data_IF_331268878516
#
_entry.id   IF_331268878516
#
_cell.length_a   1.000
_cell.length_b   1.000
_cell.length_c   1.000
_cell.angle_alpha   90.00
_cell.angle_beta   90.00
_cell.angle_gamma   90.00
#
_symmetry.space_group_name_H-M   'P 1'
#
loop_
_entity.id
_entity.type
_entity.pdbx_description
1 polymer ?
#
# COMPACT_ATOMS: atom_id res chain seq x y z
N UNK A 1 -2.92 14.90 -9.25
CA UNK A 1 -1.95 13.47 -9.04
C UNK A 1 -0.70 13.22 -9.79
N UNK A 2 0.27 13.26 -8.54
CA UNK A 2 1.46 12.60 -9.42
C UNK A 2 1.99 11.14 -9.02
N UNK A 3 2.85 10.09 -9.62
CA UNK A 3 3.42 9.02 -9.33
C UNK A 3 5.05 9.70 -9.75
N UNK A 4 5.84 9.20 -8.62
CA UNK A 4 7.27 8.83 -8.68
C UNK A 4 7.89 7.80 -8.45
N UNK A 5 8.69 6.81 -9.29
CA UNK A 5 9.33 5.82 -9.36
C UNK A 5 10.92 5.66 -9.21
N UNK A 6 11.31 5.20 -8.23
CA UNK A 6 12.93 5.52 -7.88
C UNK A 6 13.25 3.92 -7.51
N UNK A 7 14.00 3.42 -8.36
CA UNK A 7 14.83 1.95 -8.36
C UNK A 7 16.52 2.18 -7.75
N UNK A 8 16.61 1.36 -6.53
CA UNK A 8 17.58 1.26 -6.11
C UNK A 8 18.21 -0.27 -6.35
N UNK A 9 19.54 -0.82 -5.64
CA UNK A 9 19.92 -1.34 -5.91
C UNK A 9 19.26 -2.91 -5.80
N UNK A 10 18.13 -2.89 -4.70
CA UNK A 10 17.62 -4.16 -3.48
C UNK A 10 16.35 -3.68 -3.72
N UNK A 11 15.91 -2.30 -4.28
CA UNK A 11 14.44 -2.40 -3.43
C UNK A 11 13.76 -1.20 -5.31
N UNK A 12 12.55 -1.08 -5.15
CA UNK A 12 11.67 -0.36 -6.03
C UNK A 12 10.90 0.24 -4.82
N UNK A 13 11.28 1.92 -5.05
CA UNK A 13 9.50 2.72 -3.87
C UNK A 13 8.74 3.57 -5.04
N UNK A 14 8.19 3.36 -5.01
CA UNK A 14 6.77 4.20 -6.12
C UNK A 14 5.88 5.36 -4.77
N UNK A 15 5.85 6.12 -5.25
CA UNK A 15 5.32 6.88 -4.14
C UNK A 15 4.28 7.93 -4.75
N UNK A 16 3.22 7.24 -4.77
CA UNK A 16 1.88 8.05 -5.31
C UNK A 16 1.86 10.05 -4.38
N UNK A 17 1.41 10.53 -4.73
CA UNK A 17 0.72 11.64 -4.35
C UNK A 17 -0.17 12.79 -4.98
N UNK A 18 -1.35 12.98 -4.07
CA UNK A 18 -2.60 13.62 -4.38
C UNK A 18 -2.98 14.85 -3.21
N UNK A 19 -4.01 15.32 -3.67
CA UNK A 19 -4.97 16.35 -2.79
C UNK A 19 -6.00 16.49 -2.89
N UNK A 20 -6.68 14.55 -2.35
CA UNK A 20 -8.09 14.62 -1.63
C UNK A 20 -8.28 14.16 -0.49
N UNK A 21 -9.09 13.85 -0.51
CA UNK A 21 -9.65 13.90 0.94
C UNK A 21 -8.59 12.35 1.92
N UNK A 22 -7.70 12.72 2.68
CA UNK A 22 -7.02 11.78 3.17
C UNK A 22 -7.64 10.47 3.86
N UNK A 23 -6.75 9.27 4.16
CA UNK A 23 -7.18 7.75 4.50
C UNK A 23 -7.54 8.31 5.76
N UNK A 24 -9.11 7.77 6.36
CA UNK A 24 -9.07 7.67 7.90
C UNK A 24 -8.13 6.85 8.60
N UNK A 25 -8.13 7.61 9.66
CA UNK A 25 -6.99 6.72 10.42
C UNK A 25 -7.27 5.08 11.03
N UNK A 26 -8.69 4.83 10.96
CA UNK A 26 -9.41 3.69 11.63
C UNK A 26 -9.31 2.69 10.15
N UNK A 27 -8.94 3.07 9.13
CA UNK A 27 -8.49 2.24 7.74
C UNK A 27 -7.13 1.90 7.94
N UNK A 28 -6.52 2.95 8.10
CA UNK A 28 -4.78 2.75 8.33
C UNK A 28 -4.10 1.71 9.54
N UNK A 29 -5.26 1.73 10.60
CA UNK A 29 -5.03 0.80 11.56
C UNK A 29 -5.41 -0.34 11.62
N UNK A 30 -6.48 -0.54 11.14
CA UNK A 30 -7.01 -2.17 10.44
C UNK A 30 -6.53 -2.45 9.39
N UNK A 31 -5.91 -2.37 8.54
CA UNK A 31 -5.03 -2.43 7.36
C UNK A 31 -3.61 -3.18 7.93
N UNK A 32 -3.16 -2.09 8.59
CA UNK A 32 -1.74 -2.60 9.34
C UNK A 32 -1.93 -3.52 10.31
N UNK A 33 -3.33 -4.00 10.83
CA UNK A 33 -3.12 -4.64 12.29
C UNK A 33 -3.62 -6.08 11.46
N UNK A 34 -4.67 -5.85 10.81
CA UNK A 34 -4.47 -7.34 9.43
C UNK A 34 -3.39 -7.91 8.13
N UNK A 35 -2.47 -8.02 9.52
CA UNK A 35 -0.93 -8.76 8.55
C UNK A 35 -1.47 -9.39 7.64
N UNK A 36 -1.13 -9.26 6.27
CA UNK A 36 -0.75 -9.89 5.35
C UNK A 36 -0.82 -10.95 4.73
N UNK A 37 -2.07 -10.71 4.97
CA UNK A 37 -2.93 -12.55 4.31
C UNK A 37 -3.42 -11.96 2.94
N UNK A 38 -3.04 -12.16 1.94
CA UNK A 38 -3.34 -12.34 0.39
C UNK A 38 -4.54 -13.06 0.53
N UNK A 39 -6.16 -12.21 0.30
CA UNK A 39 -7.06 -13.08 -0.01
C UNK A 39 -6.99 -13.79 -0.22
N UNK A 40 -7.93 -15.37 -0.48
CA UNK A 40 -7.76 -16.16 -1.43
C UNK A 40 -8.69 -15.66 -2.64
N UNK A 41 -7.34 -16.72 -3.56
CA UNK A 41 -7.87 -16.30 -5.31
C UNK A 41 -9.24 -16.53 -5.66
N UNK A 42 -9.75 -17.48 -4.95
CA UNK A 42 -11.04 -17.99 -5.05
C UNK A 42 -12.58 -16.86 -4.87
N UNK A 43 -12.02 -16.28 -3.38
CA UNK A 43 -13.07 -15.13 -2.70
C UNK A 43 -13.16 -13.69 -3.08
N UNK A 44 -13.20 -13.13 -4.29
CA UNK A 44 -13.59 -12.15 -4.89
C UNK A 44 -14.42 -11.19 -4.52
N UNK A 45 -15.66 -12.25 -4.25
CA UNK A 45 -17.04 -11.67 -3.96
C UNK A 45 -17.05 -11.67 -2.77
N UNK A 46 -16.09 -12.03 -1.69
CA UNK A 46 -16.22 -11.96 -0.18
C UNK A 46 -15.44 -10.58 -0.03
N UNK A 47 -14.51 -9.79 -1.29
CA UNK A 47 -13.31 -8.72 -0.66
C UNK A 47 -14.19 -7.66 -0.28
N UNK A 48 -13.82 -6.90 0.58
CA UNK A 48 -14.66 -5.54 0.63
C UNK A 48 -14.74 -4.49 -0.25
N UNK A 49 -15.93 -4.35 -0.41
CA UNK A 49 -15.85 -2.84 -1.80
C UNK A 49 -15.06 -1.79 -1.21
N UNK A 50 -14.79 -1.98 0.33
CA UNK A 50 -14.09 -0.19 0.60
C UNK A 50 -13.10 -1.11 1.26
N UNK A 51 -11.95 -0.24 0.62
CA UNK A 51 -10.70 -0.60 1.34
C UNK A 51 -9.73 -1.88 1.07
N UNK A 52 -10.52 -2.33 -0.29
CA UNK A 52 -9.97 -3.60 -1.22
C UNK A 52 -8.33 -2.90 -2.08
N UNK A 53 -7.92 -2.01 -2.09
CA UNK A 53 -7.04 -1.82 -2.72
C UNK A 53 -5.95 -1.56 -1.77
N UNK A 54 -6.15 -0.92 -0.47
CA UNK A 54 -5.25 -0.97 0.20
C UNK A 54 -4.96 -2.18 1.13
N UNK A 55 -5.76 -3.34 1.24
CA UNK A 55 -5.39 -4.64 1.32
C UNK A 55 -4.79 -4.96 0.29
N UNK A 56 -4.90 -5.11 -0.90
CA UNK A 56 -3.91 -5.09 -1.98
C UNK A 56 -2.60 -4.75 -1.81
N UNK A 57 -2.38 -3.24 -1.62
CA UNK A 57 -0.96 -2.57 -1.44
C UNK A 57 -0.62 -3.49 0.08
N UNK A 58 -0.96 -3.36 1.06
CA UNK A 58 -0.23 -3.60 2.20
C UNK A 58 0.25 -5.41 2.17
N UNK A 59 -0.58 -6.50 1.21
CA UNK A 59 -0.32 -7.71 1.00
C UNK A 59 0.84 -8.14 0.34
N UNK A 60 1.05 -6.75 -0.54
CA UNK A 60 1.75 -7.15 -2.09
C UNK A 60 3.32 -6.70 -1.80
N UNK A 61 3.19 -5.44 -1.17
CA UNK A 61 4.24 -4.46 -0.52
C UNK A 61 5.37 -5.15 0.52
N UNK A 62 6.38 -4.89 0.62
CA UNK A 62 7.26 -5.47 1.98
C UNK A 62 7.38 -4.45 2.99
N UNK A 63 7.25 -2.74 2.47
CA UNK A 63 7.14 -1.98 3.47
C UNK A 63 5.87 -0.63 2.69
N UNK A 64 4.52 -0.55 3.53
CA UNK A 64 4.17 0.74 2.99
C UNK A 64 3.91 1.94 4.16
N UNK A 65 4.33 3.41 3.58
CA UNK A 65 4.29 4.45 4.37
C UNK A 65 3.09 5.28 3.48
N UNK A 66 2.34 5.69 4.53
CA UNK A 66 1.21 7.26 4.22
C UNK A 66 1.63 8.38 5.32
N UNK A 67 1.31 9.54 4.57
CA UNK A 67 1.13 10.50 5.32
C UNK A 67 0.72 11.62 4.75
N UNK A 68 -0.41 12.20 5.92
CA UNK A 68 -1.08 13.69 5.15
C UNK A 68 -0.82 14.82 5.77
N UNK A 69 0.04 15.90 4.81
CA UNK A 69 -0.24 17.37 5.63
C UNK A 69 -0.42 18.21 4.42
N UNK A 70 -0.63 19.83 5.17
CA UNK A 70 -1.14 20.64 3.76
C UNK A 70 -2.14 20.47 2.72
N UNK A 71 -2.87 19.67 3.37
CA UNK A 71 -3.75 19.05 1.96
C UNK A 71 -3.01 18.29 0.94
N UNK A 72 -2.37 17.73 1.43
CA UNK A 72 -1.23 17.03 0.63
C UNK A 72 -1.51 15.44 1.04
N UNK A 73 -1.91 14.01 0.28
CA UNK A 73 -2.08 12.97 0.58
C UNK A 73 -0.21 12.04 0.13
N UNK A 74 0.49 11.62 0.77
CA UNK A 74 1.70 10.81 0.10
C UNK A 74 1.54 8.85 0.33
N UNK A 75 1.61 8.37 -0.09
CA UNK A 75 1.79 7.05 -0.20
C UNK A 75 2.91 6.27 -0.54
N UNK A 76 3.54 5.99 0.18
CA UNK A 76 4.92 5.74 -0.57
C UNK A 76 4.82 4.10 -0.24
N UNK A 77 5.68 3.59 -1.20
CA UNK A 77 5.23 2.19 -1.66
C UNK A 77 6.78 1.50 -2.04
N UNK A 78 7.05 0.20 -1.15
CA UNK A 78 8.39 -0.02 -1.52
C UNK A 78 8.44 -1.94 -1.68
N UNK A 79 8.94 -2.28 -2.56
CA UNK A 79 9.07 -3.14 -3.05
C UNK A 79 10.90 -3.94 -2.56
N UNK A 80 11.51 -4.87 -1.94
CA UNK A 80 12.54 -5.68 -2.27
C UNK A 80 12.26 -6.01 -3.68
N UNK A 81 13.65 -5.99 -4.63
CA UNK A 81 13.78 -6.66 -5.48
C UNK A 81 14.91 -8.44 -5.37
N UNK A 82 15.46 -8.21 -4.41
CA UNK A 82 15.79 -9.06 -3.80
C UNK A 82 15.12 -10.20 -3.17
N UNK A 83 14.70 -11.15 -4.06
CA UNK A 83 13.54 -12.38 -3.59
C UNK A 83 14.63 -13.01 -2.63
N UNK A 84 13.26 -14.01 -1.73
CA UNK A 84 14.57 -14.95 -1.18
C UNK A 84 14.88 -16.34 -1.94
N UNK A 85 16.17 -16.14 -2.30
CA UNK A 85 16.31 -17.39 -2.66
C UNK A 85 16.43 -19.23 -1.71
N UNK A 86 15.23 -19.12 -1.75
CA UNK A 86 15.33 -20.83 -1.70
C UNK A 86 14.64 -21.78 -2.72
#
# INVERSE_FOLDING_TARGET
>A
MDVTMSLSADAIAVTLTDAGVPIPADILQAVADKQRSFPEPGSLESWPESGIGLILIYSMMDEVRYRSADGRNELILIKNTTGDRT
#
